data_IF_943589930406
#
_entry.id   IF_943589930406
#
_cell.length_a   1.000
_cell.length_b   1.000
_cell.length_c   1.000
_cell.angle_alpha   90.00
_cell.angle_beta   90.00
_cell.angle_gamma   90.00
#
_symmetry.space_group_name_H-M   'P 1'
#
loop_
_entity.id
_entity.type
_entity.pdbx_description
1 polymer ?
#
# COMPACT_ATOMS: atom_id res chain seq x y z
N UNK A 1 -24.50 -19.53 2.79
CA UNK A 1 -23.41 -18.62 2.73
C UNK A 1 -23.40 -18.10 3.73
N UNK A 2 -22.63 -18.62 4.96
CA UNK A 2 -22.56 -18.52 6.21
C UNK A 2 -21.31 -16.98 6.10
N UNK A 3 -22.06 -16.13 6.37
CA UNK A 3 -21.80 -14.82 6.64
C UNK A 3 -20.36 -14.55 7.53
N UNK A 4 -19.22 -15.04 7.16
CA UNK A 4 -18.29 -15.57 8.14
C UNK A 4 -17.43 -13.93 8.59
N UNK A 5 -18.20 -13.11 8.90
CA UNK A 5 -17.29 -11.69 9.59
C UNK A 5 -16.75 -12.47 10.42
N UNK A 6 -15.37 -11.63 10.22
CA UNK A 6 -14.20 -11.45 11.55
C UNK A 6 -14.44 -11.75 12.63
N UNK A 7 -14.19 -12.21 13.43
CA UNK A 7 -15.32 -12.49 14.73
C UNK A 7 -14.80 -11.43 15.65
N UNK A 8 -14.09 -9.97 15.30
CA UNK A 8 -13.86 -8.96 15.85
C UNK A 8 -14.08 -7.95 14.68
N UNK A 9 -14.95 -8.40 13.42
CA UNK A 9 -15.46 -6.97 12.19
C UNK A 9 -16.45 -5.93 13.33
N UNK A 10 -17.46 -6.40 13.97
CA UNK A 10 -18.34 -5.69 14.77
C UNK A 10 -17.74 -4.95 15.56
N UNK A 11 -17.03 -5.55 16.31
CA UNK A 11 -15.89 -4.64 18.01
C UNK A 11 -15.10 -3.50 17.21
N UNK A 12 -14.79 -3.69 15.60
CA UNK A 12 -13.36 -3.11 15.18
C UNK A 12 -14.40 -2.25 14.70
N UNK A 13 -15.34 -2.12 13.83
CA UNK A 13 -16.44 -1.13 13.26
C UNK A 13 -16.97 -0.54 14.50
N UNK A 14 -17.30 -1.11 15.22
CA UNK A 14 -18.17 -0.10 16.41
C UNK A 14 -16.79 0.72 17.42
N UNK A 15 -15.62 -0.05 17.54
CA UNK A 15 -14.83 1.21 17.94
C UNK A 15 -14.23 2.12 17.08
N UNK A 16 -14.19 1.97 16.17
CA UNK A 16 -13.99 2.94 15.05
C UNK A 16 -15.39 3.89 14.85
N UNK A 17 -16.30 3.43 14.65
CA UNK A 17 -17.61 4.27 14.69
C UNK A 17 -17.53 4.90 16.38
N UNK A 18 -17.72 4.92 17.25
CA UNK A 18 -17.49 5.24 18.77
C UNK A 18 -15.99 6.43 18.73
N UNK A 19 -15.42 6.05 17.86
CA UNK A 19 -13.87 7.12 18.13
C UNK A 19 -14.45 8.00 16.96
N UNK A 20 -15.32 7.70 16.00
CA UNK A 20 -15.55 8.89 15.32
C UNK A 20 -16.64 9.38 15.80
N UNK A 21 -17.14 9.09 16.50
CA UNK A 21 -18.34 9.53 17.09
C UNK A 21 -18.52 10.49 18.76
N UNK A 22 -16.90 9.93 19.07
CA UNK A 22 -16.67 10.89 20.27
C UNK A 22 -16.70 12.64 19.88
N UNK A 23 -16.53 12.69 18.44
CA UNK A 23 -16.09 14.22 17.88
C UNK A 23 -16.69 14.25 16.25
N UNK A 24 -18.21 14.73 16.31
CA UNK A 24 -18.78 14.74 15.03
C UNK A 24 -18.58 15.43 13.95
N UNK A 25 -16.90 16.62 14.34
CA UNK A 25 -16.56 17.23 13.21
C UNK A 25 -15.33 16.77 12.95
N UNK A 26 -15.13 15.58 13.33
CA UNK A 26 -13.66 14.50 12.28
C UNK A 26 -14.57 13.79 11.31
N UNK A 27 -14.68 14.65 10.27
CA UNK A 27 -15.06 14.60 8.85
C UNK A 27 -13.28 14.06 8.16
N UNK A 28 -12.75 13.11 8.01
CA UNK A 28 -11.25 13.36 7.28
C UNK A 28 -9.83 14.01 7.77
N UNK A 29 -9.85 14.62 8.93
CA UNK A 29 -8.60 14.93 9.47
C UNK A 29 -7.78 15.12 10.47
N UNK A 30 -8.40 14.37 11.39
CA UNK A 30 -7.71 14.63 12.90
C UNK A 30 -7.93 13.56 14.32
N UNK A 31 -7.50 12.55 13.66
CA UNK A 31 -7.47 10.99 14.78
C UNK A 31 -6.60 11.57 16.11
N UNK A 32 -6.09 12.15 16.25
CA UNK A 32 -4.82 13.09 17.26
C UNK A 32 -5.33 14.49 18.02
N UNK A 33 -6.25 15.06 18.76
CA UNK A 33 -6.73 16.26 19.04
C UNK A 33 -5.60 16.86 19.93
N UNK A 34 -5.34 16.11 20.86
CA UNK A 34 -3.93 16.72 21.70
C UNK A 34 -2.93 14.99 21.26
N UNK A 35 -1.62 15.54 20.88
CA UNK A 35 -0.80 15.29 20.55
C UNK A 35 0.14 14.41 22.01
N UNK A 36 0.16 12.98 22.05
CA UNK A 36 0.59 12.56 22.99
C UNK A 36 2.06 12.95 23.44
N UNK A 37 2.51 13.84 24.38
CA UNK A 37 4.31 14.30 24.73
C UNK A 37 4.93 12.84 24.76
N UNK A 38 6.02 12.64 23.92
CA UNK A 38 6.75 11.86 23.89
C UNK A 38 8.10 12.46 23.21
N UNK A 39 9.97 12.04 23.20
CA UNK A 39 10.70 12.05 22.53
C UNK A 39 10.51 11.75 21.03
N UNK A 40 11.43 12.45 20.22
CA UNK A 40 11.16 12.39 18.89
C UNK A 40 11.57 10.57 18.60
N UNK A 41 11.03 10.08 17.70
CA UNK A 41 11.19 9.09 16.99
C UNK A 41 11.30 9.70 15.44
N UNK A 42 10.51 8.78 14.78
CA UNK A 42 10.74 9.12 13.23
C UNK A 42 10.44 11.05 12.57
N UNK A 43 9.29 11.01 13.50
CA UNK A 43 8.57 12.52 13.51
C UNK A 43 9.61 13.43 14.35
N UNK A 44 9.71 14.71 14.28
CA UNK A 44 9.68 15.73 15.42
C UNK A 44 8.53 15.91 16.06
N UNK A 45 8.46 17.18 16.96
CA UNK A 45 7.21 17.28 17.53
C UNK A 45 6.58 18.33 16.64
N UNK A 46 7.75 19.39 16.17
CA UNK A 46 7.09 20.20 15.00
C UNK A 46 6.63 19.90 13.80
N UNK A 47 7.01 18.17 13.17
CA UNK A 47 6.14 17.49 12.38
C UNK A 47 4.90 16.79 12.94
N UNK A 48 4.84 16.35 13.85
CA UNK A 48 3.55 15.93 14.86
C UNK A 48 2.41 17.48 14.71
N UNK A 49 2.81 18.50 15.43
CA UNK A 49 2.14 19.42 15.30
C UNK A 49 1.86 20.17 13.58
N UNK A 50 2.40 20.41 12.85
CA UNK A 50 2.17 20.39 11.63
C UNK A 50 1.19 19.33 10.86
N UNK A 51 1.22 17.88 10.99
CA UNK A 51 0.77 16.66 10.41
C UNK A 51 -0.92 16.70 10.80
N UNK A 52 -1.21 17.38 12.31
CA UNK A 52 -2.45 17.40 13.14
C UNK A 52 -3.15 18.50 12.71
N UNK A 53 -2.65 19.65 12.64
CA UNK A 53 -2.89 20.75 12.17
C UNK A 53 -2.52 22.41 13.01
N UNK A 54 -2.08 21.45 14.44
CA UNK A 54 -1.61 22.95 15.32
C UNK A 54 -0.54 23.32 14.91
N UNK A 55 0.43 23.27 13.96
CA UNK A 55 0.99 24.51 13.43
C UNK A 55 0.94 24.16 11.84
N UNK A 56 0.48 25.65 11.40
CA UNK A 56 0.55 26.11 10.01
C UNK A 56 1.90 27.02 9.33
N UNK A 57 1.98 27.14 8.38
CA UNK A 57 3.43 27.80 7.68
C UNK A 57 3.00 29.09 6.98
N UNK A 58 3.04 29.76 7.40
CA UNK A 58 2.47 31.39 6.45
C UNK A 58 3.15 31.41 5.19
N UNK A 59 4.41 30.86 4.51
CA UNK A 59 5.10 31.02 3.92
C UNK A 59 4.59 29.81 2.96
N UNK A 60 4.67 29.46 1.48
CA UNK A 60 4.60 28.18 1.28
C UNK A 60 5.95 27.43 1.16
N UNK A 61 7.00 28.23 0.66
CA UNK A 61 8.67 27.63 0.55
C UNK A 61 8.64 27.09 2.15
N UNK A 62 8.22 27.04 3.62
CA UNK A 62 8.53 26.68 4.76
C UNK A 62 7.36 25.13 4.82
N UNK A 63 6.70 25.24 4.06
CA UNK A 63 5.79 24.33 4.49
C UNK A 63 6.01 23.28 3.56
N UNK A 64 6.78 23.65 2.43
CA UNK A 64 7.04 22.45 0.81
C UNK A 64 8.18 22.13 1.72
N UNK A 65 8.91 22.70 2.57
CA UNK A 65 9.89 22.27 2.98
C UNK A 65 9.95 20.96 4.70
N UNK A 66 8.85 21.58 4.91
CA UNK A 66 8.57 20.59 6.24
C UNK A 66 7.92 19.44 5.22
N UNK A 67 7.16 19.35 4.65
CA UNK A 67 6.39 18.01 3.45
C UNK A 67 7.75 17.46 3.37
N UNK A 68 8.60 17.89 2.30
CA UNK A 68 9.46 17.29 2.02
C UNK A 68 11.19 16.69 3.15
N UNK A 69 10.99 17.57 4.86
CA UNK A 69 11.28 17.04 5.89
C UNK A 69 10.76 15.67 6.29
N UNK A 70 9.58 15.49 6.45
CA UNK A 70 8.63 14.43 6.77
C UNK A 70 9.07 13.34 5.93
N UNK A 71 8.76 13.65 4.83
CA UNK A 71 9.23 12.29 3.50
C UNK A 71 10.47 11.45 3.93
N UNK A 72 11.36 12.76 3.43
CA UNK A 72 13.01 11.88 3.98
C UNK A 72 13.19 10.93 5.25
N UNK A 73 12.65 11.56 6.29
CA UNK A 73 12.58 10.99 7.47
C UNK A 73 11.43 9.69 7.45
N UNK A 74 10.55 9.83 7.09
CA UNK A 74 9.64 8.48 6.79
C UNK A 74 10.66 7.29 5.70
N UNK A 75 10.96 7.83 4.83
CA UNK A 75 12.11 6.58 4.16
C UNK A 75 12.58 6.54 4.60
N UNK A 76 13.58 7.23 4.95
CA UNK A 76 15.01 6.83 5.72
C UNK A 76 14.34 5.58 6.95
N UNK A 77 13.78 6.24 8.16
CA UNK A 77 13.08 5.31 8.98
C UNK A 77 12.63 4.27 8.43
N UNK A 78 12.26 3.98 7.34
CA UNK A 78 11.46 2.49 6.71
C UNK A 78 12.93 1.95 6.63
N UNK A 79 13.85 2.01 5.49
CA UNK A 79 14.79 1.74 5.39
C UNK A 79 15.88 1.27 6.62
N UNK A 80 15.69 1.83 7.86
CA UNK A 80 16.50 1.90 8.89
C UNK A 80 15.66 0.01 9.71
N UNK A 81 14.11 -0.13 9.39
CA UNK A 81 13.84 -1.32 9.72
C UNK A 81 15.04 -2.59 9.60
N UNK A 82 15.41 -2.84 8.12
CA UNK A 82 16.24 -3.69 8.12
C UNK A 82 17.62 -3.59 8.72
N UNK A 83 18.28 -2.52 9.40
CA UNK A 83 19.38 -2.57 10.30
C UNK A 83 18.91 -2.91 11.55
N UNK A 84 17.27 -2.85 12.05
CA UNK A 84 16.88 -2.43 13.65
C UNK A 84 16.61 -4.09 13.43
N UNK A 85 15.79 -5.44 12.57
CA UNK A 85 16.01 -6.69 12.28
C UNK A 85 17.16 -6.92 11.99
N UNK A 86 18.38 -6.68 11.39
CA UNK A 86 19.57 -7.56 11.34
C UNK A 86 20.67 -7.19 12.82
N UNK A 87 21.04 -5.95 13.50
CA UNK A 87 21.62 -5.79 14.40
C UNK A 87 21.21 -5.40 15.74
N UNK A 88 20.26 -5.15 16.09
CA UNK A 88 19.73 -4.69 17.24
C UNK A 88 19.71 -5.88 17.85
N UNK A 89 20.12 -5.49 19.58
CA UNK A 89 20.16 -7.14 20.15
C UNK A 89 18.43 -7.80 20.75
N UNK A 90 18.61 -9.29 20.95
CA UNK A 90 17.35 -9.30 21.07
C UNK A 90 16.48 -8.98 22.32
N UNK A 91 17.81 -8.74 23.34
CA UNK A 91 17.35 -8.05 24.69
C UNK A 91 16.60 -7.03 24.73
N UNK A 92 17.22 -5.91 23.88
CA UNK A 92 16.94 -4.47 23.48
C UNK A 92 15.36 -4.85 22.45
N UNK A 93 15.29 -5.45 21.53
CA UNK A 93 14.05 -5.52 20.66
C UNK A 93 12.89 -6.20 21.95
N UNK A 94 13.51 -6.93 22.60
CA UNK A 94 12.34 -7.54 23.97
C UNK A 94 11.64 -6.30 24.50
N UNK A 95 12.85 -5.31 25.30
CA UNK A 95 12.30 -4.28 25.71
C UNK A 95 11.99 -3.56 25.19
N UNK A 96 12.02 -3.20 23.95
CA UNK A 96 10.93 -2.09 22.78
C UNK A 96 9.73 -2.70 22.94
N UNK A 97 9.70 -3.93 22.57
CA UNK A 97 8.16 -4.41 22.36
C UNK A 97 7.25 -4.49 23.90
N UNK A 98 8.21 -4.28 25.06
CA UNK A 98 7.59 -4.24 25.94
C UNK A 98 7.25 -3.45 26.56
N UNK A 99 7.72 -1.99 26.22
CA UNK A 99 7.65 -0.33 26.15
C UNK A 99 6.23 -0.42 25.71
N UNK A 100 6.18 -0.84 24.14
CA UNK A 100 5.15 -0.51 23.29
C UNK A 100 4.09 -1.35 23.62
N UNK A 101 3.97 -2.21 24.12
CA UNK A 101 2.99 -2.61 24.84
C UNK A 101 2.49 -2.86 26.35
N UNK A 102 3.69 -1.90 26.45
CA UNK A 102 3.10 -2.40 28.54
C UNK A 102 1.86 -1.54 29.23
N UNK A 103 1.26 -0.84 27.84
CA UNK A 103 0.02 -0.16 28.44
C UNK A 103 -1.14 -0.98 27.33
N UNK A 104 -1.89 -0.99 27.89
CA UNK A 104 -3.30 -1.64 26.74
C UNK A 104 -4.35 -0.93 26.75
N UNK A 105 -3.36 -0.02 25.28
CA UNK A 105 -3.78 1.03 24.11
C UNK A 105 -3.95 0.71 23.43
N UNK A 106 -5.92 0.31 22.94
CA UNK A 106 -6.15 -0.37 22.10
C UNK A 106 -6.58 0.86 21.18
N UNK A 107 -6.31 1.35 19.89
CA UNK A 107 -5.38 0.00 18.68
C UNK A 107 -3.77 -0.19 18.93
N UNK A 108 -3.73 -1.23 18.39
CA UNK A 108 -2.14 -1.99 18.45
C UNK A 108 -1.34 -0.88 17.23
N UNK A 109 0.04 -0.28 18.53
CA UNK A 109 1.08 0.26 17.29
C UNK A 109 1.06 0.22 16.31
N UNK A 110 1.32 -1.30 16.04
CA UNK A 110 1.88 -2.18 14.45
C UNK A 110 0.60 -2.25 13.62
N UNK A 111 -0.85 -2.11 13.82
CA UNK A 111 -1.82 -2.10 12.63
C UNK A 111 -1.53 -0.39 11.97
N UNK A 112 -1.30 0.65 12.51
CA UNK A 112 -1.14 1.72 11.88
C UNK A 112 0.11 1.59 10.48
N UNK A 113 1.05 1.04 10.90
CA UNK A 113 1.91 0.45 9.68
C UNK A 113 1.49 -0.22 9.09
N UNK A 114 0.72 -1.48 9.21
CA UNK A 114 0.08 -1.74 8.03
C UNK A 114 -1.12 -1.30 7.21
N UNK A 115 -1.69 -0.47 7.93
CA UNK A 115 -2.31 0.72 7.57
C UNK A 115 -1.87 1.99 6.71
N UNK A 116 -0.78 2.48 7.03
CA UNK A 116 0.26 3.08 6.47
C UNK A 116 1.00 2.66 5.09
N UNK A 117 1.63 1.46 5.15
CA UNK A 117 1.64 0.46 3.85
C UNK A 117 0.63 0.32 3.24
N UNK A 118 -0.97 -0.13 2.99
CA UNK A 118 -1.78 -0.50 2.51
C UNK A 118 -2.67 0.88 1.63
N UNK A 119 -2.53 1.91 2.27
CA UNK A 119 -2.80 3.42 1.93
C UNK A 119 -1.54 3.84 0.99
N UNK A 120 -0.15 3.39 0.97
CA UNK A 120 0.96 3.90 0.52
C UNK A 120 1.46 2.91 -0.70
N UNK A 121 0.36 1.62 -1.35
CA UNK A 121 0.32 0.87 -2.09
C UNK A 121 -0.81 1.07 -2.69
N UNK A 122 -1.84 2.03 -2.46
CA UNK A 122 -2.91 2.48 -3.04
C UNK A 122 -3.87 1.25 -3.11
N UNK A 123 -4.03 0.47 -1.88
CA UNK A 123 -4.80 -0.59 -1.81
C UNK A 123 -4.66 -1.67 -2.36
N UNK A 124 -3.56 -2.28 -3.34
CA UNK A 124 -2.91 -3.33 -3.50
C UNK A 124 -2.42 -4.56 -2.34
N UNK A 125 -3.85 -5.66 -2.43
CA UNK A 125 -3.31 -6.59 -1.61
C UNK A 125 -3.01 -7.39 -1.62
N UNK A 126 -2.62 -7.82 -3.18
CA UNK A 126 -1.43 -8.70 -3.39
C UNK A 126 -0.18 -8.31 -2.79
N UNK A 127 0.26 -7.09 -3.41
CA UNK A 127 1.75 -6.46 -3.14
C UNK A 127 1.47 -6.59 -1.64
N UNK A 128 1.21 -6.25 -0.64
CA UNK A 128 0.89 -6.08 0.42
C UNK A 128 1.07 -7.93 1.00
N UNK A 129 0.24 -8.51 0.85
CA UNK A 129 0.75 -9.74 1.60
C UNK A 129 1.63 -10.37 1.22
N UNK A 130 2.45 -10.15 -0.22
CA UNK A 130 3.92 -10.08 -0.79
C UNK A 130 5.19 -9.60 0.48
N UNK A 131 4.91 -8.45 1.09
CA UNK A 131 5.41 -8.14 1.86
C UNK A 131 5.32 -8.34 2.92
N UNK A 132 4.08 -8.75 3.28
CA UNK A 132 3.74 -9.27 4.77
C UNK A 132 4.58 -10.69 5.21
N UNK A 133 4.67 -11.92 3.59
CA UNK A 133 5.02 -13.13 3.59
C UNK A 133 6.45 -13.12 4.35
N UNK A 134 7.50 -12.16 3.07
CA UNK A 134 8.80 -11.53 3.19
C UNK A 134 9.25 -11.12 4.10
N UNK A 135 8.48 -10.16 5.07
CA UNK A 135 8.55 -9.97 6.42
C UNK A 135 8.76 -11.18 7.33
N UNK A 136 7.78 -12.37 6.63
CA UNK A 136 7.39 -13.15 8.38
C UNK A 136 8.66 -14.19 8.05
N UNK A 137 8.94 -14.78 6.76
CA UNK A 137 9.55 -15.22 6.33
C UNK A 137 11.53 -15.22 6.47
N UNK A 138 11.80 -13.62 6.32
CA UNK A 138 12.92 -13.26 7.21
C UNK A 138 13.14 -13.31 8.98
N UNK A 139 12.17 -12.62 9.32
CA UNK A 139 11.96 -12.78 10.84
C UNK A 139 12.12 -14.35 11.25
N UNK A 140 11.47 -15.54 10.53
CA UNK A 140 11.40 -16.77 11.12
C UNK A 140 12.79 -17.34 10.97
N UNK A 141 13.33 -16.85 9.74
CA UNK A 141 14.30 -17.57 9.46
C UNK A 141 15.68 -16.98 10.36
N UNK A 142 15.73 -15.68 10.98
CA UNK A 142 16.67 -14.69 11.32
C UNK A 142 18.21 -15.53 12.25
N UNK A 143 17.69 -16.41 13.24
CA UNK A 143 18.86 -16.89 13.61
C UNK A 143 19.19 -18.24 13.47
N UNK A 144 18.52 -19.05 12.05
CA UNK A 144 18.77 -20.79 12.04
C UNK A 144 19.77 -21.11 11.51
N UNK A 145 21.17 -20.06 11.80
CA UNK A 145 22.54 -20.46 11.20
C UNK A 145 22.95 -21.01 12.13
N UNK A 146 22.44 -22.13 12.10
CA UNK A 146 22.97 -22.73 13.57
C UNK A 146 22.69 -24.29 13.58
N UNK A 147 23.60 -25.15 13.21
CA UNK A 147 23.42 -26.50 12.71
C UNK A 147 22.15 -27.58 13.95
N UNK A 148 20.86 -27.51 12.60
CA UNK A 148 20.26 -28.68 13.17
C UNK A 148 18.24 -27.86 13.79
N UNK A 149 18.64 -26.98 13.18
CA UNK A 149 17.08 -26.52 13.45
C UNK A 149 16.20 -25.98 12.00
N UNK A 150 14.96 -26.56 11.56
CA UNK A 150 14.73 -26.57 10.31
C UNK A 150 14.41 -25.40 9.99
N UNK A 151 14.20 -24.76 8.74
CA UNK A 151 13.94 -23.59 8.13
C UNK A 151 12.06 -23.72 8.07
N UNK A 152 11.67 -22.17 8.14
CA UNK A 152 10.55 -22.06 7.82
C UNK A 152 10.59 -22.51 6.26
N UNK A 153 10.08 -22.96 5.41
CA UNK A 153 10.29 -23.58 4.04
C UNK A 153 8.76 -22.49 3.49
N UNK A 154 7.81 -22.44 3.95
CA UNK A 154 6.43 -21.91 3.40
C UNK A 154 5.58 -20.65 4.43
N UNK A 155 5.32 -19.88 4.13
CA UNK A 155 4.52 -19.26 4.53
C UNK A 155 3.28 -19.00 4.00
N UNK A 156 2.03 -18.79 3.89
CA UNK A 156 0.60 -18.68 3.56
C UNK A 156 -0.19 -17.66 3.99
N UNK A 157 -0.33 -16.61 3.49
CA UNK A 157 -1.30 -15.23 4.08
C UNK A 157 -2.41 -15.00 2.96
N UNK A 158 -3.08 -14.77 3.90
CA UNK A 158 -4.51 -14.42 2.88
C UNK A 158 -5.30 -13.08 3.38
N UNK A 159 -4.99 -12.35 2.82
CA UNK A 159 -6.25 -10.92 3.21
C UNK A 159 -7.42 -10.59 2.42
N UNK A 160 -8.69 -11.15 3.37
CA UNK A 160 -9.63 -10.69 2.33
C UNK A 160 -10.16 -9.58 3.04
N UNK A 161 -10.61 -8.71 2.27
CA UNK A 161 -11.29 -7.19 2.54
C UNK A 161 -12.61 -6.99 1.89
N UNK A 162 -13.85 -7.55 2.46
CA UNK A 162 -14.91 -6.95 2.20
C UNK A 162 -15.33 -5.64 2.83
N UNK A 163 -15.67 -5.05 1.23
CA UNK A 163 -16.31 -3.61 1.00
C UNK A 163 -17.62 -3.22 1.31
N UNK A 164 -18.35 -2.57 2.92
CA UNK A 164 -19.56 -2.98 2.34
C UNK A 164 -20.23 -1.59 2.56
N UNK A 165 -20.93 -1.40 1.09
CA UNK A 165 -21.50 0.47 0.63
C UNK A 165 -21.79 0.74 1.61
N UNK A 166 -21.97 2.06 2.47
CA UNK A 166 -22.36 2.76 3.35
C UNK A 166 -24.18 3.10 2.81
N UNK A 167 -24.77 2.81 3.22
CA UNK A 167 -26.16 2.48 3.00
C UNK A 167 -26.50 4.52 3.20
N UNK A 168 -26.45 4.51 3.82
CA UNK A 168 -26.68 5.82 3.97
C UNK A 168 -26.26 7.07 2.75
N UNK A 169 -24.91 6.47 2.52
CA UNK A 169 -24.36 7.85 1.11
C UNK A 169 -24.66 7.19 0.02
N UNK A 170 -25.00 5.55 0.12
CA UNK A 170 -25.85 4.84 -1.22
C UNK A 170 -26.99 5.63 -1.41
N UNK A 171 -27.71 5.84 -0.51
CA UNK A 171 -29.25 6.84 -0.66
C UNK A 171 -29.00 8.14 -1.32
N UNK A 172 -28.49 9.02 -0.46
CA UNK A 172 -27.75 10.10 -0.61
C UNK A 172 -27.75 10.31 -2.17
N UNK A 173 -26.19 9.45 -2.45
CA UNK A 173 -25.71 9.79 -3.67
C UNK A 173 -27.39 9.03 -4.68
N UNK A 174 -28.07 8.24 -4.25
CA UNK A 174 -29.53 8.37 -5.14
C UNK A 174 -30.42 9.11 -5.25
N UNK A 175 -30.52 9.58 -4.38
CA UNK A 175 -31.30 10.86 -3.88
C UNK A 175 -31.07 12.05 -4.79
N UNK A 176 -29.66 12.13 -5.00
CA UNK A 176 -29.10 13.50 -5.59
C UNK A 176 -29.06 13.60 -7.09
N UNK A 177 -28.96 12.37 -7.74
CA UNK A 177 -29.51 11.97 -9.25
C UNK A 177 -28.30 11.69 -9.53
N UNK A 178 -27.25 10.99 -8.46
CA UNK A 178 -26.12 10.04 -9.57
C UNK A 178 -26.20 9.04 -9.52
N UNK A 179 -27.13 8.56 -9.85
CA UNK A 179 -27.71 7.12 -10.33
C UNK A 179 -26.67 6.33 -11.18
N UNK A 180 -26.06 6.77 -12.61
CA UNK A 180 -25.26 6.58 -13.09
C UNK A 180 -23.83 6.43 -12.69
N UNK A 181 -23.62 6.67 -11.42
CA UNK A 181 -22.55 6.18 -10.68
C UNK A 181 -22.42 5.08 -9.74
N UNK A 182 -23.75 4.77 -9.34
CA UNK A 182 -23.95 3.75 -8.62
C UNK A 182 -23.45 2.25 -8.88
N UNK A 183 -21.94 1.31 -8.02
CA UNK A 183 -22.09 0.35 -8.74
C UNK A 183 -23.41 -0.85 -8.39
N UNK A 184 -22.86 -1.98 -8.99
CA UNK A 184 -24.03 -3.20 -8.80
C UNK A 184 -23.68 -3.19 -7.07
N UNK A 185 -23.20 -3.41 -6.60
CA UNK A 185 -23.29 -3.57 -4.67
C UNK A 185 -24.22 -2.43 -4.43
N UNK A 186 -24.30 -1.58 -4.40
CA UNK A 186 -24.74 -0.19 -3.88
C UNK A 186 -25.98 -0.05 -4.55
N UNK A 187 -26.34 -0.18 -5.68
CA UNK A 187 -27.89 -0.83 -6.50
C UNK A 187 -28.55 -2.09 -5.14
N UNK A 188 -27.60 -3.31 -5.22
CA UNK A 188 -28.34 -4.11 -4.76
C UNK A 188 -28.53 -3.82 -3.21
N UNK A 189 -27.99 -2.77 -2.40
CA UNK A 189 -28.50 -2.43 -0.98
C UNK A 189 -29.72 -1.68 -1.41
N UNK A 190 -29.93 -0.61 -2.30
CA UNK A 190 -31.17 0.31 -2.91
C UNK A 190 -32.18 -0.94 -3.05
N UNK A 191 -32.25 -1.79 -3.61
CA UNK A 191 -33.03 -2.59 -3.75
C UNK A 191 -33.88 -3.68 -2.78
N UNK A 192 -32.62 -4.12 -1.52
CA UNK A 192 -33.25 -5.34 -0.65
C UNK A 192 -33.80 -3.82 0.49
N UNK A 193 -33.40 -2.50 0.14
CA UNK A 193 -33.77 -1.81 1.16
C UNK A 193 -35.44 -1.13 0.80
N UNK A 194 -35.88 -1.23 -0.32
CA UNK A 194 -36.87 -1.01 -0.74
C UNK A 194 -36.84 0.46 -1.07
N UNK A 195 -35.49 1.25 -2.02
CA UNK A 195 -35.24 2.73 -1.99
C UNK A 195 -35.86 2.74 -3.22
N UNK A 196 -35.91 1.38 -4.49
CA UNK A 196 -35.80 1.35 -5.84
C UNK A 196 -37.21 1.14 -5.91
N UNK A 197 -38.13 1.83 -7.16
CA UNK A 197 -39.28 1.70 -7.59
C UNK A 197 -38.91 0.73 -9.20
N UNK A 198 -40.15 0.48 -9.21
CA UNK A 198 -40.28 0.30 -10.60
C UNK A 198 -39.92 1.17 -11.76
N UNK A 199 -40.08 2.74 -11.98
CA UNK A 199 -39.66 3.20 -12.96
C UNK A 199 -38.07 3.36 -12.95
N UNK A 200 -37.36 3.45 -11.34
CA UNK A 200 -36.02 3.70 -11.20
C UNK A 200 -35.38 2.60 -11.57
N UNK A 201 -35.62 1.44 -11.60
CA UNK A 201 -34.93 0.11 -12.25
C UNK A 201 -35.04 0.15 -13.80
N UNK A 202 -36.08 0.94 -14.30
CA UNK A 202 -35.69 0.97 -16.14
C UNK A 202 -35.02 2.22 -16.04
N UNK A 203 -35.04 3.23 -15.42
CA UNK A 203 -33.59 4.38 -15.84
C UNK A 203 -32.08 3.49 -15.44
N UNK A 204 -32.14 2.91 -14.56
CA UNK A 204 -30.50 1.99 -14.47
C UNK A 204 -30.47 1.23 -15.58
N UNK A 205 -31.59 0.43 -15.78
CA UNK A 205 -31.71 -0.51 -17.13
C UNK A 205 -31.03 0.18 -18.64
N UNK A 206 -31.38 1.40 -18.46
CA UNK A 206 -30.87 2.43 -19.37
C UNK A 206 -29.77 2.83 -19.75
N UNK A 207 -28.65 3.12 -18.48
CA UNK A 207 -27.44 3.19 -18.08
C UNK A 207 -26.70 2.45 -18.28
N UNK A 208 -25.75 3.00 -19.46
CA UNK A 208 -24.47 2.07 -19.52
C UNK A 208 -24.17 1.73 -18.46
N UNK A 209 -23.80 0.94 -17.69
CA UNK A 209 -22.97 0.83 -16.51
C UNK A 209 -21.53 0.93 -17.17
N UNK A 210 -21.39 1.53 -16.12
CA UNK A 210 -19.57 2.28 -16.14
C UNK A 210 -18.60 0.89 -16.31
N UNK A 211 -17.83 0.71 -17.15
CA UNK A 211 -16.96 -0.04 -17.34
C UNK A 211 -15.68 -0.16 -15.82
N UNK A 212 -16.04 -1.14 -15.16
CA UNK A 212 -15.03 -1.20 -14.02
C UNK A 212 -13.34 -0.64 -14.62
N UNK A 213 -13.56 0.38 -13.59
CA UNK A 213 -12.40 1.00 -14.16
C UNK A 213 -10.83 0.15 -13.52
N UNK A 214 -10.48 0.31 -14.39
CA UNK A 214 -8.85 -1.09 -14.41
C UNK A 214 -8.39 -1.65 -15.36
N UNK A 215 -9.42 -1.64 -16.38
CA UNK A 215 -8.75 -2.29 -18.25
C UNK A 215 -8.73 -1.56 -19.28
N UNK A 216 -8.68 -0.22 -19.57
CA UNK A 216 -8.61 0.68 -20.46
C UNK A 216 -7.39 1.28 -20.53
N UNK A 217 -6.41 1.25 -19.35
CA UNK A 217 -5.03 1.64 -19.01
C UNK A 217 -3.90 0.81 -19.70
N UNK A 218 -4.19 -0.35 -19.94
CA UNK A 218 -3.23 -0.95 -20.20
C UNK A 218 -3.15 -1.85 -21.54
N UNK A 219 -4.20 -1.24 -22.19
CA UNK A 219 -4.28 -1.41 -24.04
C UNK A 219 -3.78 -0.97 -25.04
N UNK A 220 -3.67 0.80 -24.85
CA UNK A 220 -2.95 1.67 -25.36
C UNK A 220 -1.48 1.69 -26.01
N UNK A 221 -0.60 0.73 -25.59
CA UNK A 221 0.74 0.96 -25.90
C UNK A 221 0.94 -0.51 -26.67
N UNK A 222 0.63 -1.39 -26.95
CA UNK A 222 0.73 -2.75 -27.67
C UNK A 222 -0.07 -2.60 -29.29
N UNK A 223 -0.34 -1.32 -30.05
CA UNK A 223 -0.51 -1.27 -31.57
C UNK A 223 -0.05 -0.49 -31.99
N UNK A 224 1.90 -0.53 -32.13
CA UNK A 224 2.97 0.91 -33.07
C UNK A 224 4.17 0.28 -33.25
N UNK A 225 4.92 -1.23 -33.04
CA UNK A 225 5.96 -1.08 -33.05
C UNK A 225 6.27 -2.20 -33.68
N UNK A 226 5.31 -2.33 -35.26
CA UNK A 226 5.45 -3.74 -36.15
C UNK A 226 4.85 -3.75 -37.61
N UNK A 227 5.25 -2.65 -37.95
CA UNK A 227 5.01 -2.12 -39.22
C UNK A 227 6.47 -1.41 -40.37
N UNK A 228 7.63 -1.21 -40.08
CA UNK A 228 8.09 -0.83 -40.47
C UNK A 228 9.82 -1.59 -40.77
N UNK A 229 9.84 -2.69 -41.11
CA UNK A 229 10.60 -3.73 -41.29
C UNK A 229 10.66 -4.45 -43.10
N UNK A 230 9.83 -4.30 -43.57
CA UNK A 230 9.27 -4.61 -44.86
C UNK A 230 9.21 -3.80 -46.24
N UNK A 231 9.54 -2.51 -46.21
CA UNK A 231 10.19 -1.72 -47.10
C UNK A 231 11.61 -1.09 -47.16
N UNK A 232 12.54 -1.54 -47.62
CA UNK A 232 13.44 -1.56 -48.26
C UNK A 232 14.50 -2.62 -48.72
N UNK A 233 13.83 -3.67 -49.52
CA UNK A 233 14.56 -4.84 -50.52
C UNK A 233 15.21 -3.65 -51.84
N UNK A 234 16.85 -3.09 -51.77
CA UNK A 234 16.99 -2.78 -53.12
C UNK A 234 18.90 -2.74 -52.79
N UNK A 235 19.11 -3.70 -53.52
CA UNK A 235 20.33 -4.40 -53.52
C UNK A 235 21.60 -3.68 -53.66
N UNK A 236 22.87 -3.34 -53.14
CA UNK A 236 23.87 -3.42 -53.63
C UNK A 236 24.56 -4.62 -53.21
N UNK A 237 25.16 -5.25 -54.00
CA UNK A 237 26.30 -6.78 -54.06
C UNK A 237 27.45 -5.84 -54.27
N UNK A 238 28.45 -5.58 -54.01
CA UNK A 238 29.59 -5.20 -53.67
C UNK A 238 30.61 -6.21 -53.07
N UNK A 239 31.78 -7.08 -53.98
CA UNK A 239 32.57 -7.87 -53.62
C UNK A 239 33.66 -7.33 -52.92
N UNK A 240 34.61 -8.99 -52.25
CA UNK A 240 35.77 -9.01 -51.83
C UNK A 240 36.75 -8.35 -51.07
N UNK A 241 37.65 -9.13 -50.13
CA UNK A 241 38.96 -9.20 -50.57
C UNK A 241 39.72 -8.42 -48.41
N UNK A 242 39.89 -9.12 -47.94
CA UNK A 242 41.39 -9.50 -47.53
C UNK A 242 41.26 -9.97 -45.71
N UNK A 243 41.55 -11.10 -45.68
CA UNK A 243 43.00 -11.73 -45.43
C UNK A 243 43.59 -10.90 -44.21
N UNK A 244 43.57 -11.46 -42.92
CA UNK A 244 44.90 -12.03 -42.74
C UNK A 244 44.60 -12.57 -41.00
N UNK A 245 45.04 -13.73 -40.86
CA UNK A 245 45.53 -14.40 -39.15
C UNK A 245 46.57 -13.29 -38.33
N UNK A 246 46.24 -13.38 -37.27
CA UNK A 246 47.25 -14.23 -36.64
C UNK A 246 47.64 -13.75 -35.08
N UNK A 247 47.37 -14.91 -34.30
CA UNK A 247 48.05 -15.25 -33.13
C UNK A 247 47.69 -14.38 -32.08
N UNK A 248 47.58 -14.47 -30.51
CA UNK A 248 47.94 -15.45 -29.19
C UNK A 248 49.27 -15.09 -28.82
N UNK A 249 49.00 -14.68 -27.41
CA UNK A 249 50.00 -14.79 -26.22
C UNK A 249 49.24 -14.60 -25.01
N UNK A 250 49.18 -15.70 -24.39
CA UNK A 250 49.44 -15.66 -23.04
C UNK A 250 50.18 -15.25 -22.05
N UNK A 251 50.17 -14.91 -21.05
CA UNK A 251 51.04 -15.65 -19.52
C UNK A 251 50.37 -14.81 -18.58
N UNK A 252 49.80 -15.51 -17.47
CA UNK A 252 50.01 -15.52 -16.13
C UNK A 252 51.07 -16.47 -15.66
N UNK A 253 51.43 -16.58 -14.44
CA UNK A 253 51.33 -15.23 -13.26
C UNK A 253 52.54 -15.67 -12.33
N UNK A 254 52.74 -15.13 -10.98
CA UNK A 254 53.09 -15.39 -10.02
C UNK A 254 54.19 -14.39 -9.37
N UNK A 255 54.46 -14.01 -8.07
CA UNK A 255 55.58 -13.98 -7.20
C UNK A 255 55.68 -13.22 -6.10
N UNK A 256 54.84 -13.83 -5.11
CA UNK A 256 55.32 -13.57 -3.40
C UNK A 256 55.97 -12.10 -2.93
N UNK A 257 55.53 -11.85 -2.17
CA UNK A 257 56.10 -12.00 -0.01
C UNK A 257 54.75 -11.56 0.36
#
# INVERSE_FOLDING_TARGET
MTDNMHPDAERLQEEFRELMNRNPEIGSMTLVKELPERPRGILSTADREYLVGQREYEHPQSEANRKQDIRKRTVNAILDFALLAEHLPDEEREKAFNELYSENKLPDPASFIISFLYRGLDGDLERLESIVEEGIYIGANFKKVGRWSGEIAEINTSIDVEQRPDRSEVIKKFEQGDADQLTPVEIGVLVRTGQLDEDDLRDLERTVMPRPIGTEELLEDLDDEDEELVRSGDAEIVSDSDMTESTSDEKNPEGSK
#
